data_IF_028396176584
#
_entry.id   IF_028396176584
#
_cell.length_a   1.000
_cell.length_b   1.000
_cell.length_c   1.000
_cell.angle_alpha   90.00
_cell.angle_beta   90.00
_cell.angle_gamma   90.00
#
_symmetry.space_group_name_H-M   'P 1'
#
loop_
_entity.id
_entity.type
_entity.pdbx_description
1 polymer ?
#
# COMPACT_ATOMS: atom_id res chain seq x y z
N UNK A 1 -12.56 22.01 -10.99
CA UNK A 1 -14.15 21.71 -9.89
C UNK A 1 -13.06 21.70 -8.60
N UNK A 2 -14.53 21.89 -7.85
CA UNK A 2 -13.79 21.93 -6.51
C UNK A 2 -13.15 20.53 -5.62
N UNK A 3 -12.03 20.17 -4.94
CA UNK A 3 -11.30 18.98 -4.40
C UNK A 3 -12.73 18.33 -3.32
N UNK A 4 -13.38 17.30 -4.19
CA UNK A 4 -14.30 16.21 -2.98
C UNK A 4 -13.68 15.74 -2.00
N UNK A 5 -12.60 15.46 -1.92
CA UNK A 5 -11.94 14.45 -0.88
C UNK A 5 -10.56 15.07 -0.46
N UNK A 6 -10.35 15.92 0.48
CA UNK A 6 -9.25 16.40 0.61
C UNK A 6 -8.82 15.90 2.47
N UNK A 7 -7.61 15.08 2.38
CA UNK A 7 -7.08 14.73 3.41
C UNK A 7 -5.83 15.50 3.69
N UNK A 8 -5.78 15.78 5.04
CA UNK A 8 -4.70 16.75 5.42
C UNK A 8 -3.30 15.81 5.72
N UNK A 9 -1.80 16.24 5.17
CA UNK A 9 -1.07 15.34 5.30
C UNK A 9 -0.35 15.38 6.62
N UNK A 10 -0.24 14.63 7.20
CA UNK A 10 0.40 14.28 8.64
C UNK A 10 0.97 15.33 9.32
N UNK A 11 1.06 15.77 10.82
CA UNK A 11 1.56 16.92 11.36
C UNK A 11 2.46 16.07 12.65
N UNK A 12 2.82 15.23 11.94
CA UNK A 12 3.81 14.10 13.49
C UNK A 12 5.28 14.63 12.89
N UNK A 13 5.91 15.27 13.83
CA UNK A 13 7.67 15.20 13.30
C UNK A 13 8.20 15.37 15.10
N UNK A 14 7.76 13.95 15.80
CA UNK A 14 8.39 13.21 17.17
C UNK A 14 9.48 12.99 16.61
N UNK A 15 9.68 12.29 15.50
CA UNK A 15 10.88 11.37 15.55
C UNK A 15 10.89 11.20 14.02
N UNK A 16 12.52 10.33 13.62
CA UNK A 16 12.14 9.93 12.12
C UNK A 16 11.29 8.53 12.02
N UNK A 17 10.99 7.56 12.71
CA UNK A 17 10.50 6.67 12.93
C UNK A 17 8.73 6.79 12.87
N UNK A 18 8.22 7.44 13.69
CA UNK A 18 7.22 8.24 13.54
C UNK A 18 6.56 9.13 12.80
N UNK A 19 7.53 9.94 12.08
CA UNK A 19 6.90 10.75 10.83
C UNK A 19 7.24 10.02 9.77
N UNK A 20 8.12 9.37 9.18
CA UNK A 20 8.23 8.00 8.58
C UNK A 20 6.88 7.17 8.10
N UNK A 21 6.68 6.52 9.71
CA UNK A 21 5.19 5.65 9.75
C UNK A 21 3.89 6.71 9.65
N UNK A 22 3.78 7.95 10.36
CA UNK A 22 2.63 8.71 9.74
C UNK A 22 2.07 8.97 8.31
N UNK A 23 3.35 9.36 7.45
CA UNK A 23 3.24 9.34 6.33
C UNK A 23 2.67 8.19 5.60
N UNK A 24 3.49 6.93 6.01
CA UNK A 24 3.16 5.60 4.80
C UNK A 24 1.74 5.06 5.33
N UNK A 25 1.10 5.59 6.81
CA UNK A 25 -0.26 5.66 6.74
C UNK A 25 -0.65 6.28 6.11
N UNK A 26 -0.78 7.39 5.99
CA UNK A 26 -1.07 9.20 5.13
C UNK A 26 -1.40 7.85 3.53
N UNK A 27 -0.42 7.47 3.26
CA UNK A 27 -0.68 6.93 1.93
C UNK A 27 -1.36 5.65 1.47
N UNK A 28 -1.32 4.83 2.84
CA UNK A 28 -2.16 3.45 2.59
C UNK A 28 -3.88 3.62 2.70
N UNK A 29 -4.07 4.92 3.74
CA UNK A 29 -5.19 5.98 4.00
C UNK A 29 -5.72 6.34 2.10
N UNK A 30 -4.72 7.13 1.94
CA UNK A 30 -5.87 7.74 0.16
C UNK A 30 -6.07 6.34 -0.46
N UNK A 31 -5.63 4.89 -0.51
CA UNK A 31 -5.12 3.93 -1.10
C UNK A 31 -7.29 3.53 -1.10
N UNK A 32 -7.16 3.43 0.56
CA UNK A 32 -8.29 2.84 0.64
C UNK A 32 -9.56 3.86 0.47
N UNK A 33 -9.70 5.04 0.51
CA UNK A 33 -10.47 5.84 0.76
C UNK A 33 -11.02 6.00 -0.61
N UNK A 34 -9.78 5.69 -1.68
CA UNK A 34 -10.73 5.38 -3.06
C UNK A 34 -10.94 4.41 -3.62
N UNK A 35 -11.12 3.28 -2.21
CA UNK A 35 -12.20 2.36 -2.74
C UNK A 35 -13.13 2.13 -2.37
N UNK A 36 -13.13 3.24 -1.28
CA UNK A 36 -14.78 3.47 -0.40
C UNK A 36 -15.55 4.45 -1.47
N UNK A 37 -16.87 3.17 -0.83
CA UNK A 37 -18.31 3.69 -1.90
C UNK A 37 -18.43 3.28 -3.05
N UNK A 38 -17.26 2.88 -3.35
CA UNK A 38 -17.35 2.09 -5.26
C UNK A 38 -18.20 0.79 -5.15
N UNK A 39 -18.99 0.41 -6.16
CA UNK A 39 -19.48 -0.76 -6.32
C UNK A 39 -18.58 -2.13 -6.49
N UNK A 40 -18.19 -3.62 -6.40
CA UNK A 40 -17.55 -4.62 -7.35
C UNK A 40 -17.26 -4.68 -8.02
N UNK A 41 -17.90 -3.97 -9.51
CA UNK A 41 -18.13 -3.92 -10.86
C UNK A 41 -16.97 -2.71 -11.29
N UNK A 42 -17.15 -1.37 -9.99
CA UNK A 42 -16.30 -0.35 -10.52
C UNK A 42 -15.22 -0.53 -9.78
N UNK A 43 -15.03 -0.93 -8.73
CA UNK A 43 -13.78 -1.74 -8.08
C UNK A 43 -12.91 -2.51 -9.14
N UNK A 44 -13.21 -3.48 -9.72
CA UNK A 44 -12.57 -4.54 -10.42
C UNK A 44 -12.59 -3.82 -12.37
N UNK A 45 -13.42 -2.91 -12.31
CA UNK A 45 -13.13 -1.87 -13.52
C UNK A 45 -11.91 -1.95 -14.00
N UNK A 46 -10.90 -2.27 -15.18
CA UNK A 46 -9.71 -2.06 -15.92
C UNK A 46 -10.42 -0.62 -16.88
N UNK A 47 -9.25 0.39 -16.49
CA UNK A 47 -9.19 1.85 -16.98
C UNK A 47 -8.23 1.59 -18.15
N UNK A 48 -7.25 1.32 -18.09
CA UNK A 48 -5.72 1.13 -18.25
C UNK A 48 -5.60 -0.13 -19.41
N UNK A 49 -4.43 0.75 -20.16
CA UNK A 49 -4.19 -0.61 -21.27
C UNK A 49 -3.31 -1.55 -20.25
N UNK A 50 -2.77 -1.41 -19.02
CA UNK A 50 -2.13 -2.39 -18.54
C UNK A 50 -2.69 -3.17 -17.65
N UNK A 51 -4.01 -3.05 -17.75
CA UNK A 51 -4.81 -4.08 -16.84
C UNK A 51 -5.02 -3.52 -15.65
N UNK A 52 -4.55 -2.26 -14.83
CA UNK A 52 -5.09 -1.47 -13.66
C UNK A 52 -6.08 -1.47 -13.52
N UNK A 53 -7.04 -1.85 -12.52
CA UNK A 53 -8.37 -1.14 -11.64
C UNK A 53 -7.42 -0.81 -10.22
N UNK A 54 -8.63 -0.52 -9.46
CA UNK A 54 -8.70 -0.13 -7.99
C UNK A 54 -8.80 -1.31 -7.30
N UNK A 55 -9.22 -2.18 -7.26
CA UNK A 55 -9.05 -3.52 -6.44
C UNK A 55 -7.65 -3.98 -6.78
N UNK A 56 -6.92 -3.82 -7.71
CA UNK A 56 -5.99 -4.56 -8.07
C UNK A 56 -4.66 -3.83 -7.81
N UNK A 57 -4.90 -2.74 -7.78
CA UNK A 57 -3.93 -1.67 -6.76
C UNK A 57 -3.67 -2.36 -5.08
N UNK A 58 -5.08 -2.37 -4.58
CA UNK A 58 -5.13 -2.77 -3.25
C UNK A 58 -4.64 -4.06 -3.38
N UNK A 59 -4.77 -5.22 -3.82
CA UNK A 59 -4.16 -6.22 -3.85
C UNK A 59 -2.67 -6.43 -3.86
N UNK A 60 -2.69 -5.70 -4.98
CA UNK A 60 -1.19 -5.61 -5.07
C UNK A 60 -0.17 -5.25 -4.35
N UNK A 61 -0.60 -4.28 -3.43
CA UNK A 61 0.07 -3.19 -2.20
C UNK A 61 0.32 -4.22 -1.20
N UNK A 62 -1.08 -5.05 -0.78
CA UNK A 62 -0.87 -5.96 0.21
C UNK A 62 0.17 -7.05 0.13
N UNK A 63 0.37 -7.42 -0.99
CA UNK A 63 1.82 -8.12 -1.05
C UNK A 63 3.03 -7.52 -1.24
N UNK A 64 3.05 -6.26 -1.50
CA UNK A 64 3.95 -5.65 -1.00
C UNK A 64 4.46 -5.03 0.20
N UNK A 65 3.11 -4.97 1.05
CA UNK A 65 3.41 -4.84 2.23
C UNK A 65 4.28 -6.13 2.95
N UNK A 66 3.80 -7.54 2.76
CA UNK A 66 4.25 -8.41 3.05
C UNK A 66 4.98 -8.64 2.53
N UNK A 67 6.07 -8.63 1.49
CA UNK A 67 7.14 -8.82 0.88
C UNK A 67 8.31 -7.83 1.72
N UNK A 68 7.76 -6.51 1.80
CA UNK A 68 9.18 -5.61 2.24
C UNK A 68 9.05 -6.33 3.87
N UNK A 69 7.87 -5.71 4.85
CA UNK A 69 7.43 -6.09 6.19
C UNK A 69 8.03 -6.94 6.46
N UNK A 70 7.42 -7.83 5.90
CA UNK A 70 6.90 -9.57 6.52
C UNK A 70 8.42 -10.44 6.05
N UNK A 71 8.91 -10.27 5.02
CA UNK A 71 10.12 -11.27 4.16
C UNK A 71 11.47 -10.38 5.07
N UNK A 72 11.53 -9.18 3.76
CA UNK A 72 12.77 -8.80 4.09
C UNK A 72 12.92 -7.83 5.52
N UNK A 73 12.52 -7.57 6.30
CA UNK A 73 12.49 -6.69 6.93
C UNK A 73 12.31 -7.86 8.57
N UNK A 74 11.22 -8.27 8.42
CA UNK A 74 10.65 -9.65 9.68
C UNK A 74 11.31 -10.83 9.49
N UNK A 75 12.26 -11.27 7.91
CA UNK A 75 12.51 -12.04 8.13
C UNK A 75 11.41 -13.86 7.94
N UNK A 76 10.24 -13.43 7.73
CA UNK A 76 9.37 -14.34 7.61
C UNK A 76 9.21 -15.11 5.89
N UNK A 77 9.13 -16.22 5.73
CA UNK A 77 9.08 -16.93 4.89
C UNK A 77 8.18 -16.32 3.41
N UNK A 78 8.65 -16.72 2.60
CA UNK A 78 7.91 -15.81 0.99
C UNK A 78 7.86 -16.80 0.61
N UNK A 79 6.49 -17.11 -0.28
CA UNK A 79 6.50 -18.05 -0.91
C UNK A 79 6.71 -17.35 -2.58
N UNK A 80 7.42 -17.80 -3.12
CA UNK A 80 7.88 -17.09 -4.84
C UNK A 80 6.85 -17.51 -5.48
N UNK A 81 5.71 -18.30 -5.67
CA UNK A 81 4.65 -18.41 -6.30
C UNK A 81 3.65 -17.42 -6.28
N UNK A 82 4.04 -16.31 -5.22
CA UNK A 82 2.94 -15.44 -5.21
C UNK A 82 2.84 -14.38 -6.13
N UNK A 83 1.74 -14.05 -6.72
CA UNK A 83 1.76 -13.11 -7.86
C UNK A 83 1.50 -11.76 -7.59
N UNK A 84 2.83 -11.17 -7.38
CA UNK A 84 2.02 -9.31 -7.54
C UNK A 84 1.57 -8.77 -8.64
N UNK A 85 0.40 -9.17 -9.30
CA UNK A 85 -0.23 -8.96 -10.12
C UNK A 85 -1.17 -7.78 -9.76
N UNK A 86 -1.64 -7.05 -10.80
CA UNK A 86 -3.05 -6.66 -10.34
C UNK A 86 -4.13 -7.30 -10.77
N UNK A 87 -4.23 -8.63 -11.45
CA UNK A 87 -5.46 -9.26 -11.57
C UNK A 87 -5.97 -9.68 -10.63
N UNK A 88 -7.11 -9.42 -10.16
CA UNK A 88 -8.22 -9.72 -9.46
C UNK A 88 -8.75 -11.23 -9.52
N UNK A 89 -8.63 -12.47 -9.10
CA UNK A 89 -9.46 -13.61 -9.29
C UNK A 89 -11.02 -12.84 -9.36
N UNK A 90 -11.42 -13.82 -10.22
CA UNK A 90 -12.66 -13.41 -10.50
C UNK A 90 -13.84 -14.48 -9.35
N UNK A 91 -13.18 -15.51 -8.30
CA UNK A 91 -13.59 -15.93 -6.97
C UNK A 91 -13.10 -15.17 -6.03
N UNK A 92 -12.33 -14.13 -6.03
CA UNK A 92 -11.89 -13.61 -4.72
C UNK A 92 -12.85 -12.81 -4.92
N UNK A 93 -13.49 -12.34 -3.24
CA UNK A 93 -14.62 -11.45 -3.36
C UNK A 93 -13.70 -10.25 -3.00
N UNK A 94 -14.27 -9.34 -3.21
CA UNK A 94 -13.77 -7.91 -2.89
C UNK A 94 -13.16 -6.98 -1.79
N UNK A 95 -14.28 -7.63 -0.55
CA UNK A 95 -14.59 -7.46 0.62
C UNK A 95 -13.26 -8.48 1.63
N UNK A 96 -12.60 -9.53 0.94
CA UNK A 96 -11.25 -10.21 1.38
C UNK A 96 -10.16 -9.62 1.00
N UNK A 97 -10.32 -8.92 -0.31
CA UNK A 97 -8.94 -8.26 -0.62
C UNK A 97 -9.02 -6.92 0.14
N UNK A 98 -9.96 -6.25 0.23
CA UNK A 98 -9.80 -5.01 1.44
C UNK A 98 -9.61 -5.56 2.33
N UNK A 99 -10.06 -6.44 3.01
CA UNK A 99 -9.17 -7.22 4.51
C UNK A 99 -8.06 -7.46 4.83
N UNK A 100 -7.69 -8.76 3.57
CA UNK A 100 -6.47 -8.51 3.58
C UNK A 100 -5.29 -7.48 3.35
N UNK A 101 -5.55 -6.48 2.54
CA UNK A 101 -4.87 -5.47 2.90
C UNK A 101 -4.89 -4.52 3.83
N UNK A 102 -5.94 -4.29 5.31
CA UNK A 102 -5.90 -4.12 5.82
C UNK A 102 -4.79 -4.59 7.14
N UNK A 103 -5.07 -6.30 7.06
CA UNK A 103 -4.34 -7.36 7.67
C UNK A 103 -2.57 -7.27 7.58
N UNK A 104 -2.62 -7.07 5.79
CA UNK A 104 -1.15 -7.06 5.71
C UNK A 104 -0.61 -5.34 6.43
N UNK A 105 -1.09 -4.13 6.45
CA UNK A 105 -0.66 -2.92 6.94
C UNK A 105 -0.58 -3.07 8.28
N UNK A 106 -1.36 -3.81 9.48
CA UNK A 106 -1.22 -4.21 11.14
C UNK A 106 -0.08 -5.04 10.87
N UNK A 107 0.43 -5.89 10.15
CA UNK A 107 1.50 -7.11 10.06
C UNK A 107 2.48 -5.82 10.17
N UNK A 108 2.39 -5.44 9.12
CA UNK A 108 3.83 -4.24 8.50
C UNK A 108 4.24 -3.22 9.99
N UNK A 109 2.72 -2.65 10.49
CA UNK A 109 2.82 -1.74 11.38
C UNK A 109 3.53 -2.42 12.55
N UNK A 110 3.58 -3.70 12.94
CA UNK A 110 4.04 -4.56 13.90
C UNK A 110 5.49 -4.65 13.71
N UNK A 111 5.90 -5.01 12.93
CA UNK A 111 7.16 -5.63 12.01
C UNK A 111 8.08 -4.04 12.14
N UNK A 112 7.44 -3.10 11.74
CA UNK A 112 8.38 -1.60 11.82
C UNK A 112 8.58 -1.35 13.68
N UNK A 113 7.14 -1.31 14.57
CA UNK A 113 7.71 -1.07 15.50
C UNK A 113 8.59 -1.96 16.56
N UNK A 114 8.97 -3.36 15.98
CA UNK A 114 9.47 -4.54 16.81
C UNK A 114 10.86 -3.94 16.16
N UNK A 115 11.06 -3.63 14.95
CA UNK A 115 12.58 -3.57 14.48
C UNK A 115 12.92 -1.86 15.17
N UNK A 116 12.29 -1.14 15.69
CA UNK A 116 12.59 0.27 16.44
C UNK A 116 13.41 1.41 16.34
N UNK A 117 14.34 1.15 15.55
CA UNK A 117 15.33 2.29 14.84
C UNK A 117 15.56 2.06 13.45
N UNK A 118 15.17 3.05 12.57
CA UNK A 118 15.45 3.62 11.44
C UNK A 118 16.67 2.68 10.85
N UNK A 119 17.67 2.87 11.79
CA UNK A 119 19.27 2.29 11.07
C UNK A 119 19.16 0.49 11.11
N UNK A 120 18.14 0.02 12.04
CA UNK A 120 18.05 -1.28 11.97
C UNK A 120 18.03 -2.49 10.40
N UNK A 121 18.95 -3.36 9.81
CA UNK A 121 19.04 -4.03 8.79
C UNK A 121 18.06 -5.22 8.88
N UNK A 122 17.85 -4.79 7.33
CA UNK A 122 16.81 -6.13 7.19
C UNK A 122 17.13 -7.82 7.28
N UNK A 123 16.20 -8.11 7.67
CA UNK A 123 16.72 -9.46 8.40
C UNK A 123 17.22 -10.28 6.98
N UNK A 124 16.48 -10.29 5.46
CA UNK A 124 16.70 -11.08 4.53
C UNK A 124 17.14 -9.78 3.52
N UNK A 125 18.34 -9.87 2.61
CA UNK A 125 18.95 -9.02 1.98
C UNK A 125 18.03 -8.79 0.34
N UNK A 126 18.07 -7.37 0.16
CA UNK A 126 17.80 -7.40 -1.36
C UNK A 126 18.52 -7.41 -2.47
N UNK A 127 18.56 -7.70 -3.03
CA UNK A 127 20.46 -8.49 -4.13
C UNK A 127 21.36 -8.49 -3.95
N UNK A 128 21.55 -9.23 -2.82
CA UNK A 128 22.70 -9.44 -1.75
C UNK A 128 22.91 -8.04 -0.82
N UNK A 129 22.10 -6.81 -0.73
CA UNK A 129 22.19 -5.73 -0.18
C UNK A 129 21.14 -5.83 1.11
N UNK A 130 22.39 -5.68 1.94
CA UNK A 130 21.14 -4.94 3.55
C UNK A 130 20.97 -3.69 3.61
N UNK A 131 19.64 -3.54 3.43
CA UNK A 131 19.17 -2.28 3.53
C UNK A 131 18.85 -2.15 5.15
N UNK A 132 18.46 -1.07 5.22
CA UNK A 132 18.21 -0.33 6.58
C UNK A 132 16.66 0.23 6.73
N UNK A 133 15.68 -0.37 7.89
CA UNK A 133 14.35 0.32 8.01
C UNK A 133 13.96 1.73 7.20
N UNK A 134 15.12 2.15 7.12
CA UNK A 134 14.95 4.06 7.18
C UNK A 134 14.46 3.45 6.09
N UNK A 135 15.79 2.70 4.73
CA UNK A 135 15.61 2.45 2.99
C UNK A 135 14.19 2.10 2.73
N UNK A 136 14.05 0.67 3.75
CA UNK A 136 12.36 0.50 3.55
C UNK A 136 10.80 1.60 3.27
N UNK A 137 11.06 1.94 4.29
CA UNK A 137 10.73 2.99 4.87
C UNK A 137 9.85 3.80 4.03
N UNK A 138 11.02 4.61 3.32
CA UNK A 138 11.01 5.40 2.56
C UNK A 138 10.94 5.00 0.77
N UNK A 139 11.22 3.91 0.66
CA UNK A 139 10.97 2.83 -0.35
C UNK A 139 9.26 3.27 -0.59
N UNK A 140 8.78 2.58 0.58
CA UNK A 140 7.38 1.97 0.46
C UNK A 140 6.35 3.21 1.02
N UNK A 141 6.92 3.82 1.04
CA UNK A 141 6.26 5.47 1.35
C UNK A 141 6.14 5.71 -0.43
N UNK A 142 7.01 5.98 -1.04
CA UNK A 142 7.26 6.74 -2.29
C UNK A 142 6.13 5.47 -3.64
N UNK A 143 6.39 4.23 -2.90
CA UNK A 143 5.32 3.20 -3.82
C UNK A 143 3.95 3.31 -3.59
N UNK A 144 3.69 3.59 -2.15
CA UNK A 144 1.85 3.63 -1.76
C UNK A 144 1.32 4.95 -2.20
N UNK A 145 2.33 5.80 -1.86
CA UNK A 145 2.01 7.43 -2.73
C UNK A 145 1.62 7.12 -4.21
N UNK A 146 2.50 6.69 -5.14
CA UNK A 146 2.27 6.43 -6.59
C UNK A 146 0.98 5.92 -6.71
N UNK A 147 0.77 4.59 -6.10
CA UNK A 147 -0.52 4.05 -6.65
C UNK A 147 -1.62 4.69 -5.88
N UNK A 148 -1.35 5.24 -4.95
CA UNK A 148 -2.60 6.28 -4.41
C UNK A 148 -2.86 7.38 -5.32
N UNK A 149 -1.78 8.09 -6.06
CA UNK A 149 -2.32 8.82 -7.39
C UNK A 149 -2.91 8.12 -8.43
N UNK A 150 -2.38 6.96 -8.72
CA UNK A 150 -2.91 5.80 -9.64
C UNK A 150 -4.65 5.87 -9.28
N UNK A 151 -4.50 5.43 -7.95
CA UNK A 151 -6.08 5.09 -7.74
C UNK A 151 -7.17 6.67 -7.86
N UNK A 152 -6.28 7.48 -7.35
CA UNK A 152 -6.94 9.09 -7.72
C UNK A 152 -7.54 9.42 -9.26
N UNK A 153 -6.62 9.04 -10.02
CA UNK A 153 -7.14 9.44 -11.30
C UNK A 153 -7.92 7.99 -12.09
N UNK A 154 -7.84 6.94 -11.88
CA UNK A 154 -8.93 5.59 -11.68
C UNK A 154 -10.92 6.15 -11.12
N UNK A 155 -10.10 6.57 -9.90
CA UNK A 155 -11.62 7.28 -9.20
C UNK A 155 -12.36 8.29 -9.86
N UNK A 156 -11.76 9.35 -10.19
CA UNK A 156 -11.99 10.48 -11.30
C UNK A 156 -13.13 9.66 -12.88
N UNK A 157 -12.11 8.75 -13.38
CA UNK A 157 -12.74 8.11 -14.71
C UNK A 157 -13.83 7.54 -14.29
N UNK A 158 -14.29 7.06 -12.89
CA UNK A 158 -15.27 6.06 -12.06
C UNK A 158 -16.50 6.99 -12.22
N UNK A 159 -16.30 7.98 -11.27
CA UNK A 159 -17.60 8.73 -10.73
C UNK A 159 -17.35 10.41 -10.42
N UNK A 160 -15.82 10.69 -11.31
CA UNK A 160 -15.72 11.88 -11.33
C UNK A 160 -15.33 12.56 -9.57
N UNK A 161 -15.04 11.66 -8.59
CA UNK A 161 -14.78 12.10 -7.19
C UNK A 161 -13.18 12.33 -7.52
N UNK A 162 -12.79 13.86 -7.25
CA UNK A 162 -11.70 14.24 -6.95
C UNK A 162 -10.88 14.59 -5.82
N UNK A 163 -9.90 14.79 -5.49
CA UNK A 163 -9.31 14.71 -4.12
C UNK A 163 -8.75 13.92 -3.56
N UNK A 164 -7.24 14.04 -2.56
CA UNK A 164 -7.33 12.93 -1.95
C UNK A 164 -7.24 12.80 -0.52
#
# INVERSE_FOLDING_TARGET
MAETQREPVPRVDSGELDTALAFLSFARHCVLKKAGGLSDDQLRRVLTGSGTSILGLVQHLAEVERYWFGHHLAGTDWDAGREYGMAVSAGRATADVLEDYRAATEDSDRAIRAAGDPATCIAVPVDGNRHTLRWVMAHMTSETARHAGHADILREQLDGTTGR
#
